data_IF_993573857990
#
_entry.id   IF_993573857990
#
_cell.length_a   1.000
_cell.length_b   1.000
_cell.length_c   1.000
_cell.angle_alpha   90.00
_cell.angle_beta   90.00
_cell.angle_gamma   90.00
#
_symmetry.space_group_name_H-M   'P 1'
#
loop_
_entity.id
_entity.type
_entity.pdbx_description
1 polymer ?
#
# COMPACT_ATOMS: atom_id res chain seq x y z
N UNK A 1 -1.22 10.56 -20.16
CA UNK A 1 -0.09 9.97 -20.23
C UNK A 1 0.84 10.83 -21.12
N UNK A 2 1.81 11.71 -19.90
CA UNK A 2 3.04 12.22 -20.20
C UNK A 2 4.00 11.56 -20.15
N UNK A 3 4.26 10.63 -21.10
CA UNK A 3 5.31 9.43 -21.26
C UNK A 3 6.73 10.32 -21.23
N UNK A 4 7.62 10.28 -20.49
CA UNK A 4 9.32 10.47 -20.55
C UNK A 4 9.38 9.59 -20.56
N UNK A 5 9.20 9.17 -22.51
CA UNK A 5 10.07 7.96 -22.57
C UNK A 5 11.93 8.20 -22.52
N UNK A 6 12.36 7.07 -21.08
CA UNK A 6 13.36 6.84 -20.99
C UNK A 6 13.42 5.30 -21.95
N UNK A 7 14.26 5.18 -22.30
CA UNK A 7 14.77 3.95 -23.39
C UNK A 7 14.74 2.42 -22.97
N UNK A 8 14.73 1.69 -23.29
CA UNK A 8 14.90 0.14 -23.21
C UNK A 8 14.40 -0.94 -22.21
N UNK A 9 13.56 -1.27 -22.42
CA UNK A 9 13.56 -2.89 -23.20
C UNK A 9 13.37 -3.98 -22.93
N UNK A 10 12.53 -4.83 -22.67
CA UNK A 10 13.04 -6.54 -22.22
C UNK A 10 12.45 -6.98 -20.55
N UNK A 11 12.52 -6.08 -19.50
CA UNK A 11 12.76 -6.36 -18.05
C UNK A 11 11.41 -6.15 -17.69
N UNK A 12 10.08 -5.95 -18.25
CA UNK A 12 9.06 -5.35 -17.36
C UNK A 12 7.78 -6.65 -16.69
N UNK A 13 8.04 -8.07 -17.24
CA UNK A 13 7.95 -9.04 -15.93
C UNK A 13 8.27 -9.74 -14.93
N UNK A 14 9.75 -9.25 -15.62
CA UNK A 14 10.86 -9.92 -14.27
C UNK A 14 11.01 -9.06 -12.69
N UNK A 15 10.73 -7.42 -13.35
CA UNK A 15 10.97 -6.48 -12.42
C UNK A 15 9.15 -6.42 -11.97
N UNK A 16 8.14 -6.74 -12.21
CA UNK A 16 7.34 -6.16 -11.25
C UNK A 16 6.86 -7.32 -10.40
N UNK A 17 7.49 -8.71 -10.63
CA UNK A 17 7.38 -9.91 -9.92
C UNK A 17 8.37 -9.29 -8.51
N UNK A 18 9.79 -8.79 -8.66
CA UNK A 18 10.53 -8.41 -8.15
C UNK A 18 10.07 -7.48 -7.11
N UNK A 19 9.73 -6.34 -7.64
CA UNK A 19 9.26 -5.26 -6.98
C UNK A 19 7.86 -5.87 -5.64
N UNK A 20 7.09 -6.79 -6.34
CA UNK A 20 6.11 -7.10 -5.33
C UNK A 20 6.91 -8.32 -4.11
N UNK A 21 7.31 -9.14 -4.73
CA UNK A 21 8.36 -9.80 -3.84
C UNK A 21 9.06 -8.72 -2.52
N UNK A 22 9.82 -7.61 -3.02
CA UNK A 22 10.45 -6.67 -2.17
C UNK A 22 9.07 -6.38 -1.38
N UNK A 23 8.55 -5.88 -1.61
CA UNK A 23 7.07 -5.22 -1.31
C UNK A 23 6.71 -5.69 -0.18
N UNK A 24 6.17 -7.12 -0.12
CA UNK A 24 6.02 -8.27 0.58
C UNK A 24 7.14 -8.44 1.90
N UNK A 25 8.05 -8.49 1.98
CA UNK A 25 9.54 -8.20 2.74
C UNK A 25 9.04 -6.78 3.26
N UNK A 26 9.00 -5.68 2.53
CA UNK A 26 8.60 -4.85 3.79
C UNK A 26 7.65 -4.30 4.72
N UNK A 27 5.77 -5.25 3.54
CA UNK A 27 5.14 -5.30 4.51
C UNK A 27 5.13 -5.98 5.69
N UNK A 28 5.82 -7.40 5.51
CA UNK A 28 6.16 -7.99 6.81
C UNK A 28 6.76 -7.35 7.71
N UNK A 29 7.91 -6.45 7.38
CA UNK A 29 8.85 -5.94 8.36
C UNK A 29 7.66 -4.76 9.13
N UNK A 30 7.21 -3.53 8.23
CA UNK A 30 6.30 -2.81 9.00
C UNK A 30 5.40 -3.39 10.01
N UNK A 31 4.84 -4.52 9.51
CA UNK A 31 4.01 -4.65 10.34
C UNK A 31 4.33 -5.39 11.61
N UNK A 32 5.61 -6.07 12.03
CA UNK A 32 5.79 -6.58 12.51
C UNK A 32 6.39 -5.64 13.35
N UNK A 33 7.14 -4.60 12.58
CA UNK A 33 7.89 -3.36 13.77
C UNK A 33 6.36 -2.61 14.65
N UNK A 34 5.26 -2.35 14.07
CA UNK A 34 4.20 -1.89 13.91
C UNK A 34 3.37 -2.32 15.69
N UNK A 35 3.50 -3.48 15.41
CA UNK A 35 2.85 -4.45 16.40
C UNK A 35 3.82 -4.37 17.69
N UNK A 36 5.02 -4.59 17.74
CA UNK A 36 5.95 -4.50 18.77
C UNK A 36 6.42 -3.40 19.47
N UNK A 37 5.87 -1.70 18.54
CA UNK A 37 6.32 -0.66 19.36
C UNK A 37 4.60 -0.31 19.89
N UNK A 38 3.70 -1.30 19.41
CA UNK A 38 2.26 -0.58 19.94
C UNK A 38 1.42 -1.49 21.02
N UNK A 39 2.64 -2.52 21.29
CA UNK A 39 1.26 -3.29 22.34
C UNK A 39 0.48 -4.42 22.02
N UNK A 40 0.28 -4.89 20.80
CA UNK A 40 -0.86 -5.43 20.09
C UNK A 40 -0.32 -6.95 20.37
N UNK A 41 -0.17 -7.59 21.55
CA UNK A 41 0.47 -8.80 21.29
C UNK A 41 -0.40 -9.24 21.62
N UNK A 42 -1.34 -9.26 22.03
CA UNK A 42 -2.78 -10.59 22.35
C UNK A 42 -3.89 -10.50 21.71
N UNK A 43 -4.07 -9.15 21.42
CA UNK A 43 -5.78 -8.93 20.46
C UNK A 43 -5.67 -8.79 18.77
N UNK A 44 -5.05 -9.10 18.03
CA UNK A 44 -4.37 -8.92 16.81
C UNK A 44 -5.42 -9.57 15.46
N UNK A 45 -5.98 -10.49 15.87
CA UNK A 45 -7.18 -10.88 15.28
C UNK A 45 -8.52 -10.00 14.94
N UNK A 46 -8.63 -9.66 16.38
CA UNK A 46 -9.62 -8.70 16.49
C UNK A 46 -9.89 -7.10 16.07
N UNK A 47 -8.95 -6.46 15.62
CA UNK A 47 -8.24 -5.49 15.56
C UNK A 47 -7.32 -5.13 14.28
N UNK A 48 -6.36 -5.80 13.72
CA UNK A 48 -5.38 -5.75 12.48
C UNK A 48 -5.84 -6.67 12.11
N UNK A 49 -6.69 -7.73 11.77
CA UNK A 49 -6.69 -8.81 10.29
C UNK A 49 -8.17 -8.40 9.89
N UNK A 50 -9.18 -7.12 9.77
CA UNK A 50 -9.82 -6.99 9.30
C UNK A 50 -9.62 -6.08 8.34
N UNK A 51 -10.26 -6.22 6.77
CA UNK A 51 -10.10 -5.71 5.61
C UNK A 51 -10.32 -4.04 6.19
N UNK A 52 -9.93 -2.95 5.44
CA UNK A 52 -10.01 -1.78 5.50
C UNK A 52 -11.58 -1.39 4.51
N UNK A 53 -12.56 -0.73 4.55
CA UNK A 53 -13.52 -0.58 4.11
C UNK A 53 -13.41 -0.28 2.31
N UNK A 54 -11.95 0.31 2.68
CA UNK A 54 -11.94 0.71 1.36
C UNK A 54 -11.06 0.23 0.46
N UNK A 55 -10.78 -1.04 1.04
CA UNK A 55 -9.96 -2.97 0.20
C UNK A 55 -10.69 -3.27 -0.88
N UNK A 56 -10.43 -3.48 -1.86
CA UNK A 56 -11.32 -4.43 -2.84
C UNK A 56 -11.95 -5.75 -2.09
N UNK A 57 -13.27 -5.57 -2.51
CA UNK A 57 -14.02 -7.05 -1.85
C UNK A 57 -13.83 -8.08 -3.43
N UNK A 58 -13.79 -9.22 -2.43
CA UNK A 58 -13.41 -10.43 -3.76
C UNK A 58 -12.20 -10.37 -3.98
N UNK A 59 -11.84 -11.40 -4.68
CA UNK A 59 -10.55 -11.80 -5.39
C UNK A 59 -10.50 -10.93 -7.11
N UNK A 60 -9.96 -10.28 -6.69
CA UNK A 60 -9.46 -9.40 -8.24
C UNK A 60 -8.94 -10.43 -8.98
N UNK A 61 -7.90 -10.86 -8.75
CA UNK A 61 -7.06 -11.74 -9.66
C UNK A 61 -8.06 -13.03 -10.23
N UNK A 62 -9.10 -12.75 -10.24
CA UNK A 62 -10.10 -13.73 -10.96
C UNK A 62 -10.75 -12.86 -11.73
N UNK A 63 -10.54 -11.60 -12.15
CA UNK A 63 -11.33 -10.11 -12.51
C UNK A 63 -10.72 -9.97 -14.28
N UNK A 64 -11.26 -9.91 -15.31
CA UNK A 64 -10.41 -9.34 -16.57
C UNK A 64 -9.49 -8.85 -16.40
N UNK A 65 -8.25 -8.55 -17.35
CA UNK A 65 -6.86 -7.84 -16.69
C UNK A 65 -7.65 -6.48 -16.58
N UNK A 66 -8.26 -6.32 -17.57
CA UNK A 66 -8.44 -4.48 -17.49
C UNK A 66 -8.79 -3.91 -15.93
N UNK A 67 -9.94 -4.64 -15.66
CA UNK A 67 -11.08 -4.64 -14.65
C UNK A 67 -9.64 -4.44 -12.74
N UNK A 68 -8.84 -5.85 -13.05
CA UNK A 68 -8.31 -5.99 -12.17
C UNK A 68 -7.13 -4.97 -12.18
N UNK A 69 -6.44 -4.46 -12.73
CA UNK A 69 -5.32 -3.29 -12.75
C UNK A 69 -5.96 -2.11 -12.80
N UNK A 70 -7.40 -1.74 -12.78
CA UNK A 70 -7.95 -0.44 -12.88
C UNK A 70 -8.21 -0.71 -10.75
N UNK A 71 -8.88 -1.47 -10.73
CA UNK A 71 -8.77 -2.01 -9.24
C UNK A 71 -7.09 -1.78 -8.31
N UNK A 72 -6.38 -2.70 -8.63
CA UNK A 72 -5.06 -2.37 -8.46
C UNK A 72 -4.82 -0.56 -8.04
N UNK A 73 -4.85 -0.45 -9.14
CA UNK A 73 -4.30 1.37 -9.35
C UNK A 73 -5.03 2.21 -8.45
N UNK A 74 -6.45 2.11 -8.16
CA UNK A 74 -7.26 2.47 -6.86
C UNK A 74 -6.90 2.25 -5.63
N UNK A 75 -6.20 0.88 -5.58
CA UNK A 75 -5.76 0.50 -4.35
C UNK A 75 -4.72 0.62 -4.07
N UNK A 76 -3.67 0.69 -4.92
CA UNK A 76 -2.38 0.92 -4.62
C UNK A 76 -2.23 3.04 -4.41
N UNK A 77 -3.08 3.62 -5.28
CA UNK A 77 -3.49 4.91 -4.33
C UNK A 77 -3.71 5.24 -3.20
N UNK A 78 -4.94 4.52 -2.65
CA UNK A 78 -5.01 4.54 -1.31
C UNK A 78 -4.20 4.10 -0.39
N UNK A 79 -3.46 3.32 -0.94
CA UNK A 79 -2.24 2.44 0.08
C UNK A 79 -1.04 4.13 0.27
N UNK A 80 -1.00 4.40 -1.11
CA UNK A 80 0.16 5.42 -0.92
C UNK A 80 -0.36 6.74 0.07
N UNK A 81 -1.57 7.19 0.55
CA UNK A 81 -1.90 7.97 1.14
C UNK A 81 -2.42 7.59 2.70
N UNK A 82 -2.56 6.03 2.58
CA UNK A 82 -2.75 5.70 4.43
C UNK A 82 -1.10 5.46 4.64
N UNK A 83 -0.37 4.70 4.28
CA UNK A 83 1.12 5.22 4.50
C UNK A 83 1.93 6.05 4.70
N UNK A 84 1.49 7.48 3.60
CA UNK A 84 1.55 8.95 3.96
C UNK A 84 1.07 9.10 5.31
N UNK A 85 -0.02 8.76 6.00
CA UNK A 85 -0.49 9.30 7.19
C UNK A 85 -0.12 8.30 8.64
N UNK A 86 0.20 7.41 7.82
CA UNK A 86 0.84 6.01 9.09
C UNK A 86 2.41 6.72 9.27
N UNK A 87 3.09 7.20 8.21
CA UNK A 87 4.40 7.37 8.38
C UNK A 87 4.04 8.95 9.58
N UNK A 88 3.70 9.94 9.08
CA UNK A 88 3.55 11.30 9.78
C UNK A 88 2.71 11.39 11.23
N UNK A 89 2.32 9.71 11.42
CA UNK A 89 1.84 9.96 12.79
C UNK A 89 2.69 9.33 13.41
N UNK A 90 3.90 8.22 12.79
CA UNK A 90 4.41 7.45 13.93
C UNK A 90 6.01 8.79 13.83
N UNK A 91 6.20 9.45 12.89
CA UNK A 91 6.96 10.67 13.41
C UNK A 91 6.78 11.30 14.62
N UNK A 92 5.08 11.41 15.26
CA UNK A 92 5.18 12.35 16.45
C UNK A 92 5.17 11.25 17.60
N UNK A 93 5.34 9.61 17.23
CA UNK A 93 5.55 8.46 18.56
C UNK A 93 6.92 8.43 18.48
N UNK A 94 7.99 8.18 17.89
CA UNK A 94 9.57 7.70 17.64
C UNK A 94 10.11 8.73 17.15
N UNK A 95 11.40 8.47 17.61
CA UNK A 95 12.37 9.41 17.26
C UNK A 95 12.31 9.25 15.87
N UNK A 96 13.46 10.20 15.23
CA UNK A 96 13.49 10.34 13.37
C UNK A 96 14.38 9.26 12.95
N UNK A 97 15.35 8.85 13.78
CA UNK A 97 16.07 7.49 13.32
C UNK A 97 15.56 6.28 13.49
N UNK A 98 13.99 6.04 14.13
CA UNK A 98 13.60 4.49 14.71
C UNK A 98 13.30 3.90 13.01
N UNK A 99 13.96 2.63 12.93
CA UNK A 99 13.98 1.73 12.23
C UNK A 99 12.53 1.76 11.30
N UNK A 100 11.42 1.63 12.26
CA UNK A 100 10.16 1.87 11.38
C UNK A 100 9.64 3.06 10.82
N UNK A 101 10.05 3.86 10.93
CA UNK A 101 10.26 4.79 9.83
C UNK A 101 10.61 4.96 8.75
N UNK A 102 11.84 4.15 8.34
CA UNK A 102 12.65 3.62 7.60
C UNK A 102 12.53 2.71 6.28
N UNK A 103 11.43 1.74 7.32
CA UNK A 103 10.30 0.86 6.70
C UNK A 103 9.39 1.42 6.21
N UNK A 104 8.36 2.17 6.86
CA UNK A 104 7.41 2.93 6.02
C UNK A 104 7.79 3.71 4.66
N UNK A 105 9.09 4.41 5.01
CA UNK A 105 9.81 4.78 3.61
C UNK A 105 9.41 4.48 2.40
N UNK A 106 10.60 3.11 2.59
CA UNK A 106 10.70 1.98 1.70
C UNK A 106 9.51 1.08 1.20
N UNK A 107 8.35 1.19 1.88
CA UNK A 107 6.99 0.78 1.84
C UNK A 107 6.28 1.65 0.80
N UNK A 108 6.09 3.12 0.87
CA UNK A 108 5.58 4.01 0.06
C UNK A 108 6.56 4.34 -0.69
N UNK A 109 7.87 4.03 -1.04
CA UNK A 109 8.71 4.13 -1.91
C UNK A 109 8.47 2.76 -3.27
N UNK A 110 8.05 1.69 -2.25
CA UNK A 110 7.70 0.39 -3.16
C UNK A 110 6.09 0.75 -3.97
N UNK A 111 5.03 1.11 -2.64
CA UNK A 111 3.71 1.04 -3.28
C UNK A 111 3.88 2.67 -4.80
N UNK A 112 4.25 3.68 -4.67
CA UNK A 112 4.32 4.28 -5.75
C UNK A 112 4.94 4.08 -6.92
N UNK A 113 6.20 2.89 -6.75
CA UNK A 113 6.74 1.81 -8.24
C UNK A 113 5.51 1.10 -8.37
N UNK A 114 4.37 0.56 -7.64
CA UNK A 114 3.85 -0.48 -7.98
C UNK A 114 2.84 0.66 -8.93
N UNK A 115 2.44 1.52 -8.20
CA UNK A 115 1.65 2.56 -8.83
C UNK A 115 1.99 3.06 -10.47
N UNK A 116 2.91 3.45 -10.31
CA UNK A 116 3.82 3.72 -11.55
C UNK A 116 3.64 2.60 -12.65
N UNK A 117 3.80 1.78 -12.52
CA UNK A 117 3.87 0.61 -13.31
C UNK A 117 2.53 0.33 -13.74
N UNK A 118 1.49 0.06 -12.78
CA UNK A 118 0.38 -0.10 -12.85
C UNK A 118 -0.40 1.06 -14.12
N UNK A 119 -0.12 2.27 -13.73
CA UNK A 119 -0.53 3.25 -14.65
C UNK A 119 -0.02 3.37 -16.20
N UNK A 120 1.07 2.55 -16.08
CA UNK A 120 1.78 2.69 -17.70
C UNK A 120 0.93 1.04 -18.09
N UNK A 121 0.70 0.45 -17.74
CA UNK A 121 -0.02 -0.74 -18.09
C UNK A 121 -1.65 -0.72 -18.99
N UNK A 122 -2.19 0.68 -17.73
CA UNK A 122 -3.32 1.05 -17.97
C UNK A 122 -3.29 1.42 -19.51
N UNK A 123 -2.17 2.83 -19.45
CA UNK A 123 -2.01 3.35 -20.53
C UNK A 123 -2.13 2.99 -21.88
N UNK A 124 -1.13 1.67 -21.99
CA UNK A 124 -0.69 0.84 -22.92
C UNK A 124 -1.76 -0.37 -23.59
N UNK A 125 -2.89 -0.18 -22.28
CA UNK A 125 -4.28 -0.92 -22.72
C UNK A 125 -5.14 0.13 -23.41
N UNK A 126 -4.82 1.51 -23.59
CA UNK A 126 -5.78 2.49 -24.29
C UNK A 126 -7.15 2.98 -23.06
N UNK A 127 -6.79 2.42 -21.87
CA UNK A 127 -7.59 2.77 -20.78
C UNK A 127 -7.37 3.66 -19.65
N UNK A 128 -7.62 4.91 -19.83
CA UNK A 128 -7.35 6.30 -19.42
C UNK A 128 -8.18 6.50 -18.38
N UNK A 129 -7.99 5.96 -17.04
CA UNK A 129 -9.00 6.26 -15.95
C UNK A 129 -7.96 7.16 -15.26
N UNK A 130 -8.50 8.31 -15.51
CA UNK A 130 -8.07 9.79 -14.40
C UNK A 130 -8.22 9.01 -12.72
N UNK A 131 -7.09 9.28 -12.01
CA UNK A 131 -7.00 9.26 -11.09
C UNK A 131 -8.01 9.95 -10.36
N UNK A 132 -9.47 9.85 -9.97
CA UNK A 132 -10.01 9.99 -8.81
C UNK A 132 -10.32 9.63 -7.33
N UNK A 133 -8.49 9.78 -7.13
CA UNK A 133 -8.60 9.54 -5.61
C UNK A 133 -9.49 10.29 -4.94
N UNK A 134 -10.42 9.75 -4.47
CA UNK A 134 -11.07 9.92 -3.20
C UNK A 134 -10.53 9.63 -2.22
N UNK A 135 -9.84 10.22 -1.98
CA UNK A 135 -8.73 10.04 -0.45
C UNK A 135 -10.11 10.18 0.43
N UNK A 136 -10.22 8.99 0.83
CA UNK A 136 -11.08 9.64 2.43
C UNK A 136 -10.90 10.54 3.16
N UNK A 137 -11.66 11.19 3.21
CA UNK A 137 -11.17 12.59 4.30
C UNK A 137 -10.91 11.79 5.87
N UNK A 138 -9.82 12.31 5.97
CA UNK A 138 -9.32 11.83 7.21
C UNK A 138 -10.44 12.23 8.28
N UNK A 139 -11.05 11.21 9.19
CA UNK A 139 -12.22 11.62 10.38
C UNK A 139 -11.44 12.19 11.07
N UNK A 140 -12.31 13.85 11.85
CA UNK A 140 -11.57 14.65 12.34
C UNK A 140 -10.89 14.31 13.52
N UNK A 141 -10.86 13.15 14.35
CA UNK A 141 -10.62 13.20 16.04
C UNK A 141 -10.84 11.32 15.92
N UNK A 142 -9.88 10.80 15.39
CA UNK A 142 -10.06 9.69 15.70
C UNK A 142 -8.87 9.34 17.24
N UNK A 143 -8.80 8.92 18.21
CA UNK A 143 -8.06 8.68 19.15
C UNK A 143 -6.95 7.68 19.31
N UNK A 144 -5.93 7.89 19.75
CA UNK A 144 -4.20 7.42 19.43
C UNK A 144 -4.83 6.12 18.78
N UNK A 145 -5.28 5.33 19.90
CA UNK A 145 -5.38 4.39 20.02
C UNK A 145 -6.04 3.33 18.52
N UNK A 146 -7.27 4.20 18.49
CA UNK A 146 -7.59 3.48 16.87
C UNK A 146 -7.06 4.17 15.49
N UNK A 147 -5.80 5.20 16.01
CA UNK A 147 -5.00 5.47 14.63
C UNK A 147 -4.05 3.86 14.87
N UNK A 148 -3.62 3.38 15.45
CA UNK A 148 -3.03 2.31 15.83
C UNK A 148 -3.44 1.22 15.37
N UNK A 149 -4.66 1.22 15.48
CA UNK A 149 -5.69 -0.12 14.83
C UNK A 149 -5.74 0.41 13.19
N UNK A 150 -6.46 0.70 13.03
CA UNK A 150 -6.31 1.38 11.31
C UNK A 150 -4.93 1.14 10.68
N UNK A 151 -3.56 1.86 11.25
CA UNK A 151 -2.62 1.74 10.76
C UNK A 151 -1.68 0.33 10.72
N UNK A 152 -2.55 -0.74 11.81
CA UNK A 152 -2.27 -1.95 11.77
C UNK A 152 -3.32 -2.67 10.48
N UNK A 153 -4.34 -2.37 10.44
CA UNK A 153 -5.00 -3.01 9.23
C UNK A 153 -4.72 -2.41 8.32
N UNK A 154 -4.46 -1.72 7.69
CA UNK A 154 -3.84 -0.85 6.35
C UNK A 154 -2.35 -1.52 6.10
N UNK A 155 -1.10 -1.68 7.03
CA UNK A 155 -0.17 -2.82 6.73
C UNK A 155 -0.34 -4.07 6.67
N UNK A 156 -1.34 -4.58 7.26
CA UNK A 156 -1.90 -6.09 7.23
C UNK A 156 -2.58 -6.40 5.44
N UNK A 157 -3.61 -5.49 5.29
CA UNK A 157 -4.62 -5.29 3.78
C UNK A 157 -3.30 -4.95 2.84
N UNK A 158 -2.69 -4.54 2.96
CA UNK A 158 -0.73 -4.05 1.73
C UNK A 158 -0.16 -5.75 1.68
N UNK A 159 0.16 -5.74 3.16
CA UNK A 159 0.72 -7.62 3.10
C UNK A 159 0.05 -8.50 1.96
N UNK A 160 -1.20 -8.46 2.26
CA UNK A 160 -2.13 -9.36 2.07
C UNK A 160 -2.16 -9.47 0.16
N UNK A 161 -2.22 -7.90 -0.13
CA UNK A 161 -2.08 -7.70 -1.48
C UNK A 161 -1.31 -7.61 -2.64
N UNK A 162 0.05 -7.36 -1.60
CA UNK A 162 1.72 -7.75 -2.70
C UNK A 162 1.58 -9.24 -2.33
N UNK A 163 1.78 -9.72 -1.92
CA UNK A 163 1.95 -11.53 -1.84
C UNK A 163 0.87 -12.52 -2.75
N UNK A 164 -0.35 -11.71 -3.11
CA UNK A 164 -0.97 -12.37 -4.23
C UNK A 164 -0.48 -12.25 -5.59
N UNK A 165 0.58 -11.45 -5.40
CA UNK A 165 1.48 -11.30 -6.73
C UNK A 165 2.55 -12.49 -7.11
#
# INVERSE_FOLDING_TARGET
CALRVSSAGQRTASSTQSVFSVAACIASLCFSFQLHHQGFVHDLDQHCYKPVEWFPAGNIMAQPRVLMLQELNRTMARMVAALHHIKKQQETLNKPDAKLLGELQSASGAVRGMLSNIHCALCLLGTVTSPTADIPERPPIMRAFQHKIEGCKVLWNYKVIVTAF
#
